data_IF_782385955407
#
_entry.id   IF_782385955407
#
_cell.length_a   1.000
_cell.length_b   1.000
_cell.length_c   1.000
_cell.angle_alpha   90.00
_cell.angle_beta   90.00
_cell.angle_gamma   90.00
#
_symmetry.space_group_name_H-M   'P 1'
#
loop_
_entity.id
_entity.type
_entity.pdbx_description
1 polymer ?
#
# COMPACT_ATOMS: atom_id res chain seq x y z
N UNK A 1 9.90 13.07 -8.26
CA UNK A 1 8.77 12.69 -9.03
C UNK A 1 7.58 12.13 -7.87
N UNK A 2 8.24 11.13 -7.06
CA UNK A 2 7.58 10.39 -6.28
C UNK A 2 7.81 11.41 -4.46
N UNK A 3 8.12 12.59 -4.32
CA UNK A 3 7.74 13.49 -2.55
C UNK A 3 6.07 13.68 -2.33
N UNK A 4 6.31 13.72 -1.12
CA UNK A 4 5.11 13.59 -0.25
C UNK A 4 4.00 14.88 -0.82
N UNK A 5 4.12 16.02 -1.27
CA UNK A 5 3.29 16.88 -2.16
C UNK A 5 3.23 17.00 -3.25
N UNK A 6 3.83 15.65 -4.26
CA UNK A 6 3.69 15.29 -5.46
C UNK A 6 2.20 14.69 -5.86
N UNK A 7 1.80 15.04 -7.34
CA UNK A 7 0.78 14.83 -7.59
C UNK A 7 0.82 13.10 -7.81
N UNK A 8 2.11 12.63 -7.96
CA UNK A 8 3.01 11.55 -8.05
C UNK A 8 3.06 10.85 -6.75
N UNK A 9 2.86 11.48 -5.78
CA UNK A 9 3.19 10.59 -4.00
C UNK A 9 2.77 9.35 -4.09
N UNK A 10 3.96 8.92 -3.67
CA UNK A 10 4.17 7.30 -3.43
C UNK A 10 3.86 6.55 -2.12
N UNK A 11 2.42 7.69 -1.23
CA UNK A 11 2.49 7.30 0.15
C UNK A 11 1.04 7.18 0.33
N UNK A 12 0.92 6.05 1.11
CA UNK A 12 -0.47 5.55 1.30
C UNK A 12 -1.81 6.78 2.23
N UNK A 13 -0.52 7.48 2.63
CA UNK A 13 -1.95 8.59 3.46
C UNK A 13 -1.80 9.82 2.54
N UNK A 14 -1.56 9.74 1.11
CA UNK A 14 -2.32 10.68 0.09
C UNK A 14 -3.55 9.90 -0.26
N UNK A 15 -3.90 8.74 -0.32
CA UNK A 15 -4.65 7.94 -0.73
C UNK A 15 -5.98 7.43 0.35
N UNK A 16 -5.73 7.53 1.73
CA UNK A 16 -6.63 7.53 2.48
C UNK A 16 -7.52 8.49 2.63
N UNK A 17 -8.66 8.44 3.56
CA UNK A 17 -9.32 9.29 4.18
C UNK A 17 -8.71 10.48 5.14
N UNK A 18 -9.07 11.80 4.56
CA UNK A 18 -8.27 12.85 5.20
C UNK A 18 -8.85 13.56 6.75
N UNK A 19 -9.16 11.93 7.18
CA UNK A 19 -9.02 12.17 9.01
C UNK A 19 -7.67 12.37 9.46
N UNK A 20 -7.16 12.87 10.01
CA UNK A 20 -5.83 12.61 10.68
C UNK A 20 -5.92 11.37 11.36
N UNK A 21 -7.12 10.87 12.19
CA UNK A 21 -7.43 10.01 13.19
C UNK A 21 -7.07 8.91 12.84
N UNK A 22 -8.15 9.01 11.45
CA UNK A 22 -8.13 7.45 10.91
C UNK A 22 -6.84 6.92 10.15
N UNK A 23 -5.80 8.24 9.22
CA UNK A 23 -4.73 8.38 9.30
C UNK A 23 -3.39 7.90 9.79
N UNK A 24 -3.39 8.03 11.31
CA UNK A 24 -3.05 7.68 12.45
C UNK A 24 -3.17 6.14 12.90
N UNK A 25 -4.35 6.01 12.71
CA UNK A 25 -4.78 4.65 13.17
C UNK A 25 -4.20 3.33 12.26
N UNK A 26 -4.39 4.19 10.49
CA UNK A 26 -3.57 2.91 9.86
C UNK A 26 -2.54 3.10 9.83
N UNK A 27 -1.70 4.25 9.92
CA UNK A 27 0.05 4.35 10.17
C UNK A 27 0.25 3.65 11.12
N UNK A 28 -0.29 3.56 12.11
CA UNK A 28 0.28 2.76 13.75
C UNK A 28 -0.64 1.08 13.19
N UNK A 29 -1.18 0.47 12.55
CA UNK A 29 -1.42 -0.74 12.15
C UNK A 29 0.05 -1.42 10.85
N UNK A 30 -0.07 -0.75 9.96
CA UNK A 30 0.94 -0.76 9.08
C UNK A 30 1.94 -1.23 10.37
N UNK A 31 2.37 -0.19 11.13
CA UNK A 31 3.67 -0.07 11.88
C UNK A 31 3.62 -1.44 12.74
N UNK A 32 2.60 -2.13 12.83
CA UNK A 32 1.93 -3.16 14.07
C UNK A 32 2.70 -4.61 12.92
N UNK A 33 2.43 -4.48 11.64
CA UNK A 33 2.94 -5.56 11.19
C UNK A 33 4.38 -5.67 10.70
N UNK A 34 5.14 -4.20 10.89
CA UNK A 34 6.30 -4.34 10.87
C UNK A 34 7.50 -5.43 11.85
N UNK A 35 6.61 -4.58 13.02
CA UNK A 35 7.03 -4.90 14.36
C UNK A 35 6.60 -6.31 14.54
N UNK A 36 5.85 -6.85 14.53
CA UNK A 36 5.21 -8.71 13.90
C UNK A 36 6.64 -9.40 13.67
N UNK A 37 6.84 -8.66 12.47
CA UNK A 37 7.99 -9.00 11.67
C UNK A 37 9.40 -8.84 12.16
N UNK A 38 9.67 -7.71 12.73
CA UNK A 38 11.20 -7.13 13.47
C UNK A 38 11.92 -6.46 12.43
N UNK A 39 10.59 -5.74 11.65
CA UNK A 39 11.09 -4.69 10.96
C UNK A 39 10.76 -3.13 11.94
N UNK A 40 11.50 -2.80 12.93
CA UNK A 40 10.99 -2.07 13.74
C UNK A 40 11.95 -0.51 13.26
N UNK A 41 10.67 0.19 12.89
CA UNK A 41 11.19 1.61 12.20
C UNK A 41 11.80 2.22 13.20
N UNK A 42 12.66 3.06 13.27
CA UNK A 42 13.25 4.24 14.45
C UNK A 42 13.71 5.50 13.85
N UNK A 43 13.21 6.80 14.39
CA UNK A 43 13.34 7.72 14.04
C UNK A 43 12.59 8.50 12.83
N UNK A 44 13.19 8.36 11.66
CA UNK A 44 12.49 9.28 10.30
C UNK A 44 12.26 7.81 9.42
N UNK A 45 12.96 6.95 9.94
CA UNK A 45 11.85 5.41 9.32
C UNK A 45 10.46 5.49 9.07
N UNK A 46 9.75 5.98 10.47
CA UNK A 46 8.69 5.70 10.61
C UNK A 46 7.71 6.93 9.74
N UNK A 47 8.12 8.42 9.35
CA UNK A 47 7.93 8.48 8.23
C UNK A 47 7.63 8.58 6.78
N UNK A 48 8.68 7.33 6.55
CA UNK A 48 8.31 6.51 5.88
C UNK A 48 7.75 5.15 5.37
N UNK A 49 7.15 4.82 6.51
CA UNK A 49 6.91 3.38 6.61
C UNK A 49 5.45 2.87 6.04
N UNK A 50 4.82 4.31 4.92
CA UNK A 50 3.56 4.00 4.28
C UNK A 50 3.88 4.12 2.79
N UNK A 51 5.63 4.24 2.52
CA UNK A 51 5.58 4.46 1.13
C UNK A 51 5.78 3.16 0.51
N UNK A 52 5.01 3.01 -1.30
CA UNK A 52 4.92 1.66 -1.79
C UNK A 52 6.13 1.24 -1.70
N UNK A 53 7.62 1.53 -1.60
CA UNK A 53 8.39 0.45 -1.76
C UNK A 53 8.98 -0.15 -0.34
N UNK A 54 8.77 0.45 1.08
CA UNK A 54 8.75 -0.14 2.20
C UNK A 54 7.27 -1.19 1.98
N UNK A 55 6.07 -0.86 1.81
CA UNK A 55 4.88 -1.84 1.74
C UNK A 55 5.58 -3.10 1.31
N UNK A 56 6.04 -2.98 -0.20
CA UNK A 56 6.11 -3.77 -1.02
C UNK A 56 7.46 -4.45 -0.49
N UNK A 57 8.44 -3.90 0.39
CA UNK A 57 9.59 -4.88 0.87
C UNK A 57 8.75 -5.51 1.99
N UNK A 58 8.00 -5.40 2.51
CA UNK A 58 7.51 -5.81 3.74
C UNK A 58 6.75 -7.16 3.04
N UNK A 59 5.41 -7.03 1.81
CA UNK A 59 4.66 -8.16 1.61
C UNK A 59 5.96 -9.41 1.10
N UNK A 60 7.16 -8.77 0.32
CA UNK A 60 8.16 -9.65 -0.39
C UNK A 60 8.84 -10.45 0.97
N UNK A 61 8.95 -9.78 2.27
CA UNK A 61 9.58 -10.28 3.39
C UNK A 61 8.79 -11.08 4.13
N UNK A 62 7.25 -11.21 3.96
CA UNK A 62 6.37 -12.46 4.61
C UNK A 62 6.78 -13.64 3.87
N UNK A 63 6.40 -13.12 2.29
CA UNK A 63 6.31 -14.32 1.19
C UNK A 63 7.82 -14.86 1.66
N UNK A 64 9.04 -14.58 1.51
CA UNK A 64 10.04 -15.46 2.17
C UNK A 64 9.86 -16.04 2.81
N UNK A 65 9.26 -15.09 3.81
CA UNK A 65 9.14 -16.55 5.69
C UNK A 65 8.89 -17.30 5.64
N UNK A 66 7.64 -17.03 4.97
CA UNK A 66 6.83 -18.37 4.54
C UNK A 66 7.39 -19.35 3.51
N UNK A 67 7.80 -19.13 2.69
CA UNK A 67 8.64 -19.95 2.16
C UNK A 67 10.30 -20.88 2.74
N UNK A 68 10.34 -20.29 3.41
CA UNK A 68 11.28 -20.47 4.65
C UNK A 68 10.77 -21.78 5.84
N UNK A 69 9.94 -20.96 5.94
CA UNK A 69 9.02 -22.28 7.47
C UNK A 69 8.24 -23.29 6.45
N UNK A 70 7.97 -23.38 5.29
CA UNK A 70 7.51 -24.31 4.56
C UNK A 70 8.50 -25.27 3.93
N UNK A 71 9.85 -24.58 3.63
CA UNK A 71 10.99 -25.59 3.64
C UNK A 71 11.78 -26.40 4.59
N UNK A 72 11.27 -26.16 5.67
CA UNK A 72 11.68 -26.35 7.23
C UNK A 72 10.43 -27.37 7.65
N UNK A 73 9.47 -27.69 7.40
CA UNK A 73 8.41 -28.20 7.95
C UNK A 73 7.58 -27.41 8.93
N UNK A 74 7.75 -25.84 8.85
CA UNK A 74 7.11 -25.34 10.04
C UNK A 74 5.42 -24.75 9.82
N UNK A 75 4.80 -25.82 9.58
CA UNK A 75 3.50 -25.31 8.88
C UNK A 75 3.09 -24.27 9.64
N UNK A 76 3.04 -24.23 10.94
CA UNK A 76 2.28 -23.23 11.40
C UNK A 76 2.96 -21.98 10.98
N UNK A 77 3.90 -21.73 11.33
CA UNK A 77 4.90 -20.02 10.77
C UNK A 77 4.27 -19.77 9.49
N UNK A 78 4.47 -20.75 8.31
CA UNK A 78 4.23 -20.66 7.12
C UNK A 78 2.52 -20.18 6.70
N UNK A 79 1.65 -20.34 7.97
CA UNK A 79 0.58 -20.07 8.07
C UNK A 79 0.11 -18.67 8.59
N UNK A 80 0.84 -18.18 9.23
CA UNK A 80 1.38 -16.94 10.38
C UNK A 80 1.42 -16.18 8.81
N UNK A 81 2.90 -15.93 8.23
CA UNK A 81 3.05 -15.47 7.14
C UNK A 81 2.17 -15.18 6.03
N UNK A 82 1.37 -16.59 5.84
CA UNK A 82 0.43 -16.20 4.34
C UNK A 82 -0.56 -15.57 4.99
N UNK A 83 -1.28 -15.50 6.48
CA UNK A 83 -2.29 -14.54 7.04
C UNK A 83 -1.85 -13.11 7.07
N UNK A 84 -0.47 -12.65 7.49
CA UNK A 84 -0.15 -11.81 7.47
C UNK A 84 -0.11 -10.86 6.01
N UNK A 85 0.68 -11.68 5.25
CA UNK A 85 0.80 -11.11 3.48
C UNK A 85 -1.21 -10.81 3.44
N UNK A 86 -1.83 -11.72 3.41
CA UNK A 86 -3.23 -11.48 2.69
C UNK A 86 -4.17 -10.19 3.79
N UNK A 87 -3.95 -10.18 5.01
CA UNK A 87 -4.17 -9.34 5.96
C UNK A 87 -3.39 -7.67 5.46
N UNK A 88 -2.25 -7.47 5.04
CA UNK A 88 -1.61 -6.42 4.68
C UNK A 88 -1.73 -6.07 3.32
N UNK A 89 -1.98 -7.05 2.34
CA UNK A 89 -2.61 -7.06 1.25
C UNK A 89 -4.26 -6.20 1.29
N UNK A 90 -5.04 -6.77 2.40
CA UNK A 90 -6.26 -6.54 2.03
C UNK A 90 -6.74 -5.36 2.51
N UNK A 91 -6.14 -4.97 3.56
CA UNK A 91 -6.63 -3.91 4.57
C UNK A 91 -5.79 -2.81 4.07
N UNK A 92 -4.19 -2.92 3.73
CA UNK A 92 -3.79 -1.65 3.30
C UNK A 92 -2.74 -1.70 1.75
N UNK A 93 -2.25 -2.38 1.42
CA UNK A 93 -1.26 -2.63 -0.44
C UNK A 93 -2.39 -2.27 -0.97
N UNK A 94 -3.24 -3.21 -1.06
CA UNK A 94 -4.16 -3.65 -2.05
C UNK A 94 -5.15 -2.51 -2.11
N UNK A 95 -5.35 -1.90 -1.33
CA UNK A 95 -6.14 -0.76 -1.27
C UNK A 95 -5.77 0.78 -1.84
N UNK A 96 -4.31 1.37 -2.22
CA UNK A 96 -4.30 1.96 -2.42
C UNK A 96 -3.44 2.19 -3.30
N UNK A 97 -2.57 0.83 -3.90
CA UNK A 97 -1.16 0.80 -4.76
C UNK A 97 -2.08 0.52 -5.99
N UNK A 98 -3.03 0.11 -6.27
CA UNK A 98 -3.50 0.09 -7.44
C UNK A 98 -4.06 1.30 -8.25
N UNK A 99 -4.41 2.12 -7.18
CA UNK A 99 -4.34 3.32 -7.92
C UNK A 99 -3.33 4.52 -8.48
N UNK A 100 -2.23 4.27 -7.56
CA UNK A 100 -1.31 4.89 -7.56
C UNK A 100 -0.28 4.51 -8.63
N UNK A 101 -0.54 3.17 -9.28
CA UNK A 101 0.37 2.41 -10.80
C UNK A 101 -0.68 2.78 -11.48
N UNK A 102 -2.46 3.21 -11.10
CA UNK A 102 -3.02 3.67 -12.95
C UNK A 102 -2.60 5.06 -12.75
N UNK A 103 -1.94 6.25 -12.20
CA UNK A 103 -1.86 7.67 -12.16
C UNK A 103 -0.39 6.96 -12.98
N UNK A 104 0.31 6.33 -12.84
CA UNK A 104 1.65 6.23 -13.39
C UNK A 104 1.84 5.36 -14.89
N UNK A 105 1.07 4.60 -14.92
CA UNK A 105 0.60 4.20 -16.54
C UNK A 105 -0.04 5.45 -17.33
N UNK A 106 -1.44 5.88 -16.69
CA UNK A 106 -1.89 7.06 -17.54
C UNK A 106 -1.28 8.67 -18.15
N UNK A 107 -0.31 8.94 -16.81
CA UNK A 107 0.61 9.91 -17.25
C UNK A 107 1.82 9.59 -17.84
N UNK A 108 2.11 8.09 -18.36
CA UNK A 108 3.09 7.87 -19.56
C UNK A 108 4.23 8.48 -18.81
N UNK A 109 4.36 8.15 -17.67
CA UNK A 109 5.59 8.18 -16.57
C UNK A 109 7.01 7.76 -16.86
N UNK A 110 7.36 7.49 -18.15
CA UNK A 110 8.65 6.62 -18.55
C UNK A 110 8.58 5.16 -18.47
N UNK A 111 9.58 4.90 -17.96
CA UNK A 111 10.13 3.65 -17.16
C UNK A 111 9.25 2.72 -16.25
N UNK A 112 8.52 4.34 -15.26
CA UNK A 112 7.85 4.08 -14.10
C UNK A 112 6.42 3.44 -14.85
N UNK A 113 6.28 3.79 -15.79
CA UNK A 113 5.03 3.13 -16.40
C UNK A 113 4.66 1.78 -16.83
N UNK A 114 5.99 1.22 -17.25
CA UNK A 114 6.36 0.03 -17.49
C UNK A 114 6.13 -0.95 -16.28
N UNK A 115 6.54 -0.21 -14.97
CA UNK A 115 6.72 -1.03 -13.80
C UNK A 115 5.85 -1.02 -12.91
N UNK A 116 4.78 0.02 -13.35
CA UNK A 116 3.29 0.32 -12.54
C UNK A 116 2.11 -0.82 -13.78
N UNK A 117 2.44 -1.35 -14.81
CA UNK A 117 1.71 -2.36 -15.47
C UNK A 117 2.35 -3.58 -14.78
N UNK A 118 3.27 -4.20 -14.33
CA UNK A 118 3.74 -5.20 -13.78
C UNK A 118 3.46 -5.32 -12.21
N UNK A 119 3.79 -3.88 -11.52
CA UNK A 119 2.98 -4.23 -10.21
C UNK A 119 1.32 -4.49 -10.10
N UNK A 120 1.02 -3.58 -10.95
CA UNK A 120 -0.94 -4.27 -11.09
C UNK A 120 -1.03 -5.60 -11.46
N UNK A 121 0.04 -6.24 -12.34
CA UNK A 121 -0.74 -7.47 -12.18
C UNK A 121 0.04 -8.63 -11.40
N UNK A 122 0.90 -8.03 -10.60
CA UNK A 122 1.35 -8.73 -9.50
C UNK A 122 0.34 -8.51 -8.41
N UNK A 123 -0.09 -7.08 -8.18
CA UNK A 123 -1.06 -7.49 -6.99
C UNK A 123 -2.36 -8.15 -7.27
N UNK A 124 -2.70 -8.52 -8.86
CA UNK A 124 -4.08 -8.97 -9.09
C UNK A 124 -3.54 -10.52 -9.07
N UNK A 125 -2.06 -10.76 -9.23
CA UNK A 125 -2.10 -12.57 -8.68
C UNK A 125 -1.81 -13.06 -7.43
N UNK A 126 -1.51 -12.02 -6.73
CA UNK A 126 -1.56 -11.96 -5.38
C UNK A 126 -2.70 -12.26 -4.41
N UNK A 127 -3.82 -11.26 -4.86
CA UNK A 127 -5.21 -11.14 -4.32
C UNK A 127 -5.88 -12.84 -4.70
N UNK A 128 -5.38 -13.80 -6.41
CA UNK A 128 -6.22 -14.66 -6.57
C UNK A 128 -5.42 -15.67 -5.45
N UNK A 129 -3.69 -15.67 -5.55
CA UNK A 129 -2.77 -16.64 -4.55
C UNK A 129 -3.64 -16.09 -3.22
N UNK A 130 -3.20 -15.44 -2.84
CA UNK A 130 -4.00 -15.03 -1.03
C UNK A 130 -5.41 -15.22 -0.68
N UNK A 131 -6.16 -15.69 -1.86
CA UNK A 131 -7.64 -15.50 -1.75
C UNK A 131 -8.68 -14.45 -1.28
N UNK A 132 -7.89 -13.36 -1.01
CA UNK A 132 -8.13 -12.23 -1.10
C UNK A 132 -8.96 -11.21 -1.31
N UNK A 133 -9.97 -10.42 -1.34
CA UNK A 133 -10.79 -9.54 -2.09
C UNK A 133 -10.62 -8.41 -1.19
N UNK A 134 -10.32 -7.40 -1.89
CA UNK A 134 -10.37 -5.72 -1.37
C UNK A 134 -10.64 -4.71 -2.42
N UNK A 135 -11.53 -3.89 -2.26
CA UNK A 135 -11.54 -2.65 -3.13
C UNK A 135 -10.94 -1.57 -2.94
N UNK A 136 -10.34 -1.47 -3.82
CA UNK A 136 -9.65 -0.12 -4.68
C UNK A 136 -10.15 1.43 -4.48
N UNK A 137 -9.13 2.16 -3.77
CA UNK A 137 -9.07 3.47 -3.72
C UNK A 137 -9.78 3.78 -5.35
N UNK A 138 -11.09 4.20 -5.63
CA UNK A 138 -11.03 5.08 -6.79
C UNK A 138 -10.89 6.44 -7.00
N UNK A 139 -9.74 6.68 -7.91
CA UNK A 139 -9.44 7.44 -8.18
C UNK A 139 -9.91 8.73 -8.61
N UNK A 140 -10.27 10.07 -7.46
CA UNK A 140 -10.94 11.60 -7.91
C UNK A 140 -10.50 11.90 -9.51
N UNK A 141 -10.83 12.00 -10.08
CA UNK A 141 -11.19 12.25 -11.69
C UNK A 141 -9.86 13.47 -11.33
N UNK A 142 -9.10 13.04 -11.66
CA UNK A 142 -7.40 13.80 -12.10
C UNK A 142 -7.79 15.06 -12.93
N UNK A 143 -8.90 15.33 -13.38
CA UNK A 143 -9.10 16.29 -14.67
C UNK A 143 -8.81 17.82 -14.04
N UNK A 144 -9.52 18.22 -12.65
CA UNK A 144 -8.87 19.64 -12.37
C UNK A 144 -7.28 19.81 -11.79
N UNK A 145 -7.16 20.02 -12.73
CA UNK A 145 -5.74 21.21 -12.06
C UNK A 145 -6.27 22.31 -11.99
N UNK A 146 -5.55 22.35 -10.49
CA UNK A 146 -5.68 23.80 -9.74
C UNK A 146 -5.26 23.07 -8.51
N UNK A 147 -4.31 23.06 -8.27
CA UNK A 147 -4.03 22.98 -6.90
C UNK A 147 -3.67 24.19 -6.08
N UNK A 148 -4.31 25.50 -6.11
CA UNK A 148 -3.96 26.37 -5.24
C UNK A 148 -5.08 26.85 -5.02
N UNK A 149 -6.14 26.38 -5.10
CA UNK A 149 -7.84 26.92 -4.82
C UNK A 149 -8.67 25.95 -3.64
N UNK A 150 -8.29 24.68 -3.62
CA UNK A 150 -9.31 23.32 -3.13
C UNK A 150 -9.26 23.93 -1.68
N UNK A 151 -9.69 24.81 -0.87
CA UNK A 151 -10.03 24.90 0.57
C UNK A 151 -10.49 23.86 1.19
N UNK A 152 -10.03 23.61 2.48
CA UNK A 152 -10.72 22.98 3.50
C UNK A 152 -12.15 23.13 3.30
N UNK A 153 -12.74 21.40 2.57
CA UNK A 153 -13.89 21.41 2.67
C UNK A 153 -14.53 20.57 1.09
N UNK A 154 -13.98 19.26 1.05
CA UNK A 154 -15.49 18.23 0.51
C UNK A 154 -14.26 16.85 0.82
N UNK A 155 -15.52 16.49 2.28
CA UNK A 155 -15.30 14.98 2.58
C UNK A 155 -15.61 13.82 1.15
N UNK A 156 -14.59 13.61 0.85
CA UNK A 156 -14.99 12.14 -0.14
C UNK A 156 -15.99 11.38 1.07
N UNK A 157 -16.98 11.18 0.91
CA UNK A 157 -17.32 10.42 1.55
C UNK A 157 -17.27 8.99 1.82
N UNK A 158 -16.76 8.26 2.68
CA UNK A 158 -16.35 6.49 3.01
C UNK A 158 -17.43 5.78 3.10
N UNK A 159 -17.90 5.53 2.33
CA UNK A 159 -19.22 5.03 2.49
C UNK A 159 -18.92 3.72 3.82
N UNK A 160 -19.56 3.89 4.70
CA UNK A 160 -19.55 2.79 6.20
C UNK A 160 -19.68 1.33 5.14
#
# INVERSE_FOLDING_TARGET
LFGYSSPFSAHAARYSCRDPFREAQELADISGFYRAFGLAAEGEASEIGDHIAVELEFLGLAAYREGQALSEGLLENAGICREAQARFLADHLGRWAPAFFSKLVLAQAGVYSWLARTAVAFLDQEKEFLEVSFEPFQLPNLVDGDDEERGCGEIVECKM
#
